data_IF_275540524648
#
_entry.id   IF_275540524648
#
_cell.length_a   1.000
_cell.length_b   1.000
_cell.length_c   1.000
_cell.angle_alpha   90.00
_cell.angle_beta   90.00
_cell.angle_gamma   90.00
#
_symmetry.space_group_name_H-M   'P 1'
#
loop_
_entity.id
_entity.type
_entity.pdbx_description
1 polymer ?
#
# COMPACT_ATOMS: atom_id res chain seq x y z
N UNK A 1 -12.62 -0.33 20.77
CA UNK A 1 -13.12 -1.60 19.72
C UNK A 1 -13.23 -2.74 20.44
N UNK A 2 -14.66 -3.59 20.19
CA UNK A 2 -14.01 -5.00 20.87
C UNK A 2 -13.11 -5.94 20.22
N UNK A 3 -11.70 -6.16 20.87
CA UNK A 3 -11.07 -6.96 20.00
C UNK A 3 -11.22 -8.31 19.54
N UNK A 4 -12.21 -8.98 20.67
CA UNK A 4 -12.43 -10.14 20.17
C UNK A 4 -13.41 -9.82 19.10
N UNK A 5 -14.05 -9.16 18.51
CA UNK A 5 -14.84 -8.78 17.81
C UNK A 5 -13.96 -8.86 16.30
N UNK A 6 -13.26 -8.00 16.87
CA UNK A 6 -11.89 -7.98 15.37
C UNK A 6 -11.37 -9.23 14.71
N UNK A 7 -10.49 -9.70 16.00
CA UNK A 7 -10.17 -11.21 15.70
C UNK A 7 -11.31 -12.01 15.08
N UNK A 8 -12.32 -12.08 15.75
CA UNK A 8 -13.49 -13.24 14.85
C UNK A 8 -13.59 -12.82 13.78
N UNK A 9 -14.17 -11.36 13.55
CA UNK A 9 -13.95 -10.69 11.74
C UNK A 9 -13.04 -11.38 11.04
N UNK A 10 -11.80 -11.63 11.29
CA UNK A 10 -10.75 -11.75 10.53
C UNK A 10 -10.79 -13.32 10.35
N UNK A 11 -11.26 -14.38 11.19
CA UNK A 11 -11.16 -15.85 10.90
C UNK A 11 -12.23 -15.66 10.38
N UNK A 12 -13.48 -15.53 10.49
CA UNK A 12 -14.47 -15.87 10.26
C UNK A 12 -14.50 -15.60 8.33
N UNK A 13 -14.03 -14.72 8.30
CA UNK A 13 -14.50 -14.18 6.99
C UNK A 13 -13.31 -14.73 6.01
N UNK A 14 -12.03 -14.24 6.52
CA UNK A 14 -10.78 -14.30 5.33
C UNK A 14 -10.15 -15.69 5.67
N UNK A 15 -10.06 -16.45 7.27
CA UNK A 15 -9.72 -17.61 7.52
C UNK A 15 -10.50 -18.86 6.54
N UNK A 16 -9.92 -19.34 5.26
CA UNK A 16 -10.44 -20.46 4.36
C UNK A 16 -9.70 -21.44 4.49
N UNK A 17 -9.90 -22.55 5.51
CA UNK A 17 -9.52 -24.06 5.16
C UNK A 17 -9.86 -24.75 5.99
N UNK A 18 -9.80 -26.25 5.94
CA UNK A 18 -10.27 -27.64 6.81
C UNK A 18 -9.12 -27.65 8.10
N UNK A 19 -9.58 -26.58 9.04
CA UNK A 19 -8.89 -26.03 10.03
C UNK A 19 -8.81 -25.14 10.55
N UNK A 20 -10.06 -24.67 11.59
CA UNK A 20 -10.38 -23.36 12.00
C UNK A 20 -9.49 -22.57 13.28
N UNK A 21 -8.28 -23.15 12.73
CA UNK A 21 -6.84 -22.62 13.20
C UNK A 21 -6.19 -22.34 12.10
N UNK A 22 -5.79 -20.58 12.12
CA UNK A 22 -4.33 -20.03 12.26
C UNK A 22 -4.25 -18.67 12.34
N UNK A 23 -5.43 -17.52 11.76
CA UNK A 23 -5.54 -16.31 11.89
C UNK A 23 -4.62 -15.93 13.13
N UNK A 24 -3.28 -15.94 13.15
CA UNK A 24 -2.87 -14.86 15.07
C UNK A 24 -3.88 -13.83 14.64
N UNK A 25 -3.96 -13.76 16.26
CA UNK A 25 -4.95 -12.09 16.56
C UNK A 25 -3.80 -10.68 16.22
N UNK A 26 -2.60 -10.77 16.37
CA UNK A 26 -1.78 -10.13 16.35
C UNK A 26 -2.00 -10.08 14.50
N UNK A 27 -1.80 -10.28 13.97
CA UNK A 27 -2.50 -10.38 12.40
C UNK A 27 -3.66 -9.70 12.07
N UNK A 28 -4.80 -10.13 12.31
CA UNK A 28 -5.76 -9.51 12.57
C UNK A 28 -6.65 -8.09 12.73
N UNK A 29 -5.17 -8.21 14.05
CA UNK A 29 -5.64 -6.67 14.33
C UNK A 29 -4.70 -5.71 13.92
N UNK A 30 -2.95 -6.06 13.85
CA UNK A 30 -2.42 -5.29 12.68
C UNK A 30 -3.54 -4.96 10.92
N UNK A 31 -3.98 -6.04 10.73
CA UNK A 31 -5.16 -5.68 9.51
C UNK A 31 -6.08 -4.52 9.67
N UNK A 32 -6.76 -4.90 10.61
CA UNK A 32 -7.98 -3.61 11.31
C UNK A 32 -7.41 -2.63 11.42
N UNK A 33 -6.07 -2.62 12.01
CA UNK A 33 -5.50 -1.24 12.07
C UNK A 33 -4.96 -0.41 10.36
N UNK A 34 -4.63 -1.47 9.94
CA UNK A 34 -4.04 -1.33 8.56
C UNK A 34 -5.28 -0.37 7.61
N UNK A 35 -6.15 -1.30 7.71
CA UNK A 35 -7.49 -0.80 6.80
C UNK A 35 -7.88 0.56 7.94
N UNK A 36 -8.10 0.65 9.26
CA UNK A 36 -8.04 2.16 9.59
C UNK A 36 -7.58 3.20 9.31
N UNK A 37 -6.06 2.80 8.99
CA UNK A 37 -5.74 3.98 8.80
C UNK A 37 -5.69 3.87 7.17
N UNK A 38 -5.91 3.40 6.42
CA UNK A 38 -6.53 3.80 4.96
C UNK A 38 -7.62 4.37 5.11
N UNK A 39 -8.88 4.17 5.85
CA UNK A 39 -9.92 5.16 6.02
C UNK A 39 -9.90 6.05 6.18
N UNK A 40 -8.99 6.62 7.56
CA UNK A 40 -8.35 7.56 8.34
C UNK A 40 -8.20 8.68 7.13
N UNK A 41 -7.22 8.49 6.19
CA UNK A 41 -6.89 9.24 4.94
C UNK A 41 -5.38 9.30 5.56
N UNK A 42 -4.55 8.34 6.55
CA UNK A 42 -3.01 8.02 6.49
C UNK A 42 -2.50 7.16 4.86
N UNK A 43 -3.00 6.78 4.84
CA UNK A 43 -2.25 5.60 3.76
C UNK A 43 -3.20 5.96 2.14
N UNK A 44 -3.26 5.63 1.32
CA UNK A 44 -3.87 5.93 -0.14
C UNK A 44 -4.44 4.38 -0.24
N UNK A 45 -3.34 3.46 -0.16
CA UNK A 45 -3.89 1.88 -0.34
C UNK A 45 -3.28 0.97 1.13
N UNK A 46 -4.07 -0.12 0.79
CA UNK A 46 -3.67 -1.50 1.59
C UNK A 46 -3.65 -2.67 0.51
N UNK A 47 -2.32 -2.92 0.37
CA UNK A 47 -2.20 -4.52 -0.15
C UNK A 47 -2.74 -6.06 0.52
N UNK A 48 -3.21 -6.35 -0.14
CA UNK A 48 -4.13 -7.82 0.64
C UNK A 48 -3.02 -9.25 0.86
N UNK A 49 -2.42 -9.38 1.63
CA UNK A 49 -1.31 -10.06 0.95
C UNK A 49 -1.46 -11.36 2.30
N UNK A 50 -2.38 -11.55 2.81
CA UNK A 50 -2.33 -12.20 4.15
C UNK A 50 -3.49 -13.80 3.76
N UNK A 51 -3.47 -14.57 2.51
CA UNK A 51 -3.72 -15.64 1.81
C UNK A 51 -4.74 -15.36 0.63
N UNK A 52 -5.63 -16.38 0.57
CA UNK A 52 -6.17 -16.59 -0.51
C UNK A 52 -7.77 -15.51 -0.47
N UNK A 53 -7.94 -14.97 0.31
CA UNK A 53 -9.16 -14.27 0.46
C UNK A 53 -9.61 -13.24 -1.03
N UNK A 54 -10.57 -13.51 -1.55
CA UNK A 54 -10.86 -12.63 -2.90
C UNK A 54 -11.23 -11.09 -2.40
N UNK A 55 -12.12 -10.18 -3.47
CA UNK A 55 -12.46 -9.21 -2.99
C UNK A 55 -14.12 -9.99 -2.28
N UNK A 56 -14.60 -10.84 -2.60
CA UNK A 56 -15.85 -10.65 -1.80
C UNK A 56 -15.51 -10.99 -0.10
N UNK A 57 -14.77 -11.82 0.07
CA UNK A 57 -14.29 -12.36 1.19
C UNK A 57 -13.72 -11.07 2.17
N UNK A 58 -13.19 -9.87 1.50
CA UNK A 58 -12.85 -9.17 2.14
C UNK A 58 -13.99 -7.71 2.24
N UNK A 59 -15.06 -8.04 1.55
CA UNK A 59 -16.22 -7.23 1.72
C UNK A 59 -17.26 -7.62 2.90
N UNK A 60 -17.15 -8.55 3.15
CA UNK A 60 -17.79 -9.24 4.33
C UNK A 60 -16.89 -8.90 5.44
N UNK A 61 -15.65 -9.36 5.44
CA UNK A 61 -14.71 -8.73 6.60
C UNK A 61 -14.92 -7.26 6.63
N UNK A 62 -15.07 -6.45 6.08
CA UNK A 62 -15.29 -4.80 5.98
C UNK A 62 -16.51 -4.83 6.50
N UNK A 63 -17.33 -5.18 6.32
CA UNK A 63 -18.84 -5.45 6.94
C UNK A 63 -18.79 -5.38 8.12
N UNK A 64 -17.96 -6.27 8.67
CA UNK A 64 -17.83 -7.19 9.73
C UNK A 64 -17.18 -6.02 10.72
N UNK A 65 -16.17 -5.41 10.14
CA UNK A 65 -15.12 -4.65 11.20
C UNK A 65 -16.38 -3.19 11.27
N UNK A 66 -17.38 -2.90 10.36
CA UNK A 66 -18.62 -1.34 10.70
C UNK A 66 -19.24 -2.03 12.03
N UNK A 67 -19.61 -2.93 11.92
CA UNK A 67 -20.79 -3.94 12.77
C UNK A 67 -19.81 -3.66 13.97
N UNK A 68 -17.95 -3.76 14.19
CA UNK A 68 -17.71 -4.32 15.28
C UNK A 68 -17.39 -2.45 16.09
N UNK A 69 -17.61 -1.42 15.32
CA UNK A 69 -17.44 -0.62 15.51
C UNK A 69 -16.41 1.12 14.49
N UNK A 70 -15.81 -0.28 14.11
CA UNK A 70 -14.53 0.24 12.46
C UNK A 70 -15.60 0.85 11.84
N UNK A 71 -16.10 2.21 11.87
CA UNK A 71 -16.44 3.04 11.08
C UNK A 71 -15.52 3.74 9.61
N UNK A 72 -15.31 2.78 8.65
CA UNK A 72 -14.55 3.37 7.46
C UNK A 72 -15.31 4.25 6.73
N UNK A 73 -14.68 5.28 6.20
CA UNK A 73 -15.08 5.78 5.53
C UNK A 73 -15.43 5.08 3.90
N UNK A 74 -15.74 5.59 2.55
CA UNK A 74 -16.13 4.63 1.71
C UNK A 74 -14.54 4.45 0.99
N UNK A 75 -14.42 2.94 1.34
CA UNK A 75 -13.47 2.51 0.25
C UNK A 75 -13.89 1.59 -0.75
N UNK A 76 -12.76 0.88 -1.41
CA UNK A 76 -13.23 0.65 -2.95
C UNK A 76 -12.30 -0.73 -2.80
N UNK A 77 -12.32 -2.09 -2.98
CA UNK A 77 -11.64 -3.04 -3.58
C UNK A 77 -11.16 -3.05 -4.75
N UNK A 78 -9.73 -3.08 -5.02
CA UNK A 78 -9.28 -3.03 -6.45
C UNK A 78 -8.74 -4.39 -7.10
N UNK A 79 -9.43 -5.43 -7.21
CA UNK A 79 -8.46 -6.72 -8.13
C UNK A 79 -7.71 -6.00 -9.11
N UNK A 80 -6.31 -7.05 -8.99
CA UNK A 80 -5.52 -6.78 -10.34
C UNK A 80 -4.53 -8.31 -10.21
N UNK A 81 -4.66 -8.97 -10.88
CA UNK A 81 -3.85 -10.25 -11.12
C UNK A 81 -3.62 -11.29 -9.70
N UNK A 82 -5.13 -11.32 -9.18
CA UNK A 82 -5.12 -12.30 -7.91
C UNK A 82 -4.94 -11.69 -7.08
N UNK A 83 -4.44 -10.29 -7.13
CA UNK A 83 -3.70 -9.35 -5.79
C UNK A 83 -5.35 -8.61 -5.73
N UNK A 84 -5.38 -7.87 -4.19
CA UNK A 84 -6.68 -7.16 -4.21
C UNK A 84 -6.01 -6.11 -3.14
N UNK A 85 -6.07 -4.69 -3.71
CA UNK A 85 -5.71 -3.61 -2.63
C UNK A 85 -7.03 -3.18 -2.37
N UNK A 86 -7.12 -2.45 -0.71
CA UNK A 86 -8.42 -1.86 -0.38
C UNK A 86 -7.79 -0.53 -0.72
N UNK A 87 -8.50 0.67 -0.99
CA UNK A 87 -8.35 2.24 -1.46
C UNK A 87 -9.23 2.60 -0.56
N UNK A 88 -8.54 4.22 -0.48
CA UNK A 88 -9.51 5.03 -0.17
C UNK A 88 -9.63 5.73 -1.26
N UNK A 89 -10.56 5.71 -2.39
CA UNK A 89 -10.31 6.56 -3.86
C UNK A 89 -10.20 7.49 -3.93
N UNK A 90 -10.81 8.34 -3.13
CA UNK A 90 -10.18 9.82 -3.71
C UNK A 90 -8.54 10.17 -3.20
N UNK A 91 -8.02 9.46 -2.23
CA UNK A 91 -6.53 9.84 -1.59
C UNK A 91 -5.79 8.81 -2.84
N UNK A 92 -6.80 8.03 -3.48
CA UNK A 92 -5.76 6.98 -4.39
C UNK A 92 -5.34 8.04 -5.69
N UNK A 93 -6.54 8.47 -6.12
CA UNK A 93 -7.19 9.27 -7.54
C UNK A 93 -6.15 10.66 -6.97
N UNK A 94 -5.81 11.32 -6.02
CA UNK A 94 -4.94 12.09 -5.97
C UNK A 94 -3.49 12.05 -5.82
N UNK A 95 -3.32 10.74 -5.02
CA UNK A 95 -2.17 10.20 -5.05
C UNK A 95 -1.37 9.81 -6.74
N UNK A 96 -2.43 8.83 -7.42
CA UNK A 96 -1.83 8.77 -9.28
C UNK A 96 -1.52 10.07 -9.99
N UNK A 97 -2.62 11.13 -9.54
CA UNK A 97 -2.47 12.14 -10.06
C UNK A 97 -1.47 13.05 -9.69
N UNK A 98 -1.18 13.08 -8.20
CA UNK A 98 0.64 13.50 -8.04
C UNK A 98 1.73 13.15 -8.76
N UNK A 99 2.02 11.51 -8.65
CA UNK A 99 3.12 11.26 -9.66
C UNK A 99 2.69 11.60 -10.94
N UNK A 100 1.87 11.35 -11.77
CA UNK A 100 1.59 12.07 -12.95
C UNK A 100 2.27 13.27 -13.39
N UNK A 101 1.72 14.39 -12.25
CA UNK A 101 2.56 15.66 -12.03
C UNK A 101 4.17 15.84 -11.72
N UNK A 102 4.98 15.05 -10.69
CA UNK A 102 5.82 14.70 -10.21
C UNK A 102 6.79 15.18 -11.27
N UNK A 103 7.91 15.76 -11.16
CA UNK A 103 9.05 15.83 -12.26
C UNK A 103 10.34 16.52 -11.00
N UNK A 104 11.52 15.73 -10.78
CA UNK A 104 11.29 14.40 -11.96
C UNK A 104 10.64 13.14 -11.65
N UNK A 105 9.93 12.20 -12.09
CA UNK A 105 9.08 11.04 -12.08
C UNK A 105 9.95 10.30 -10.79
N UNK A 106 9.01 9.65 -9.45
CA UNK A 106 9.70 8.94 -8.64
C UNK A 106 9.83 7.31 -8.89
N UNK A 107 10.47 7.17 -9.78
CA UNK A 107 10.68 5.60 -10.18
C UNK A 107 12.10 5.43 -10.07
N UNK A 108 12.56 4.20 -10.16
CA UNK A 108 13.83 3.63 -8.93
C UNK A 108 14.23 2.28 -10.21
N UNK A 109 14.46 2.60 -11.38
CA UNK A 109 15.20 1.23 -12.12
C UNK A 109 15.98 0.17 -11.54
N UNK A 110 15.27 -0.65 -10.79
CA UNK A 110 16.09 -2.03 -10.42
C UNK A 110 16.73 -2.77 -11.09
N UNK A 111 16.19 -2.84 -12.46
CA UNK A 111 16.38 -4.07 -13.51
C UNK A 111 17.72 -4.85 -13.29
N UNK A 112 17.31 -6.42 -13.68
CA UNK A 112 18.33 -7.21 -13.10
C UNK A 112 19.52 -7.20 -14.36
N UNK A 113 19.96 -6.96 -15.60
CA UNK A 113 20.75 -6.29 -15.61
C UNK A 113 21.76 -5.03 -15.81
N UNK A 114 21.09 -4.17 -14.97
CA UNK A 114 21.88 -2.90 -13.92
C UNK A 114 23.17 -3.17 -13.27
N UNK A 115 24.20 -2.37 -13.61
CA UNK A 115 25.28 -2.37 -12.19
C UNK A 115 24.49 -1.98 -11.11
N UNK A 116 23.41 -1.75 -11.04
CA UNK A 116 22.91 -1.13 -10.04
C UNK A 116 21.89 -0.41 -9.82
N UNK A 117 20.91 0.43 -8.76
CA UNK A 117 19.70 1.08 -8.57
C UNK A 117 19.99 2.42 -9.41
N UNK A 118 18.75 3.15 -10.31
CA UNK A 118 19.13 4.38 -10.50
C UNK A 118 17.71 5.01 -10.78
N UNK A 119 17.54 6.51 -10.59
CA UNK A 119 16.27 6.75 -11.39
C UNK A 119 16.19 6.57 -12.84
N UNK A 120 15.10 6.02 -12.96
CA UNK A 120 14.22 5.77 -14.27
C UNK A 120 14.53 7.01 -15.21
N UNK A 121 14.67 6.72 -16.19
CA UNK A 121 15.12 7.99 -17.71
C UNK A 121 13.67 8.45 -17.85
N UNK A 122 13.67 9.39 -18.72
CA UNK A 122 12.41 10.20 -19.40
C UNK A 122 11.19 9.18 -19.89
N UNK A 123 11.90 8.45 -20.78
CA UNK A 123 11.24 6.85 -21.33
C UNK A 123 10.48 6.18 -20.31
N UNK A 124 11.61 5.65 -19.86
CA UNK A 124 10.75 4.81 -18.56
C UNK A 124 9.76 5.05 -18.16
N UNK A 125 10.06 6.47 -17.53
CA UNK A 125 8.98 7.26 -16.63
C UNK A 125 7.72 7.09 -17.52
N UNK A 126 7.50 7.27 -18.64
CA UNK A 126 6.55 7.72 -19.40
C UNK A 126 5.85 6.34 -20.00
N UNK A 127 6.48 5.43 -20.00
CA UNK A 127 5.80 4.11 -20.07
C UNK A 127 4.80 3.76 -18.95
N UNK A 128 5.45 4.12 -17.77
CA UNK A 128 4.89 3.69 -16.44
C UNK A 128 3.67 4.95 -16.43
N UNK A 129 4.15 5.82 -16.48
CA UNK A 129 2.61 7.35 -16.77
C UNK A 129 1.55 6.86 -17.45
N UNK A 130 1.98 6.05 -18.62
CA UNK A 130 0.62 5.32 -19.58
C UNK A 130 -0.22 4.46 -18.66
N UNK A 131 -0.02 3.75 -17.88
CA UNK A 131 -0.56 2.91 -16.69
C UNK A 131 -1.18 3.28 -16.21
N UNK A 132 -0.34 4.51 -15.28
CA UNK A 132 -0.87 4.89 -13.81
C UNK A 132 -2.08 6.09 -14.62
N UNK A 133 -1.87 6.42 -16.05
CA UNK A 133 -3.26 7.32 -16.87
C UNK A 133 -4.45 6.14 -17.12
N UNK A 134 -4.23 5.11 -17.36
CA UNK A 134 -5.50 4.51 -17.43
C UNK A 134 -5.86 3.64 -16.01
N UNK A 135 -5.13 3.63 -15.28
CA UNK A 135 -5.54 3.56 -13.82
C UNK A 135 -6.64 4.58 -13.15
N UNK A 136 -5.97 5.89 -13.20
CA UNK A 136 -6.62 7.05 -12.96
C UNK A 136 -7.88 6.97 -13.56
N UNK A 137 -8.33 6.92 -14.83
CA UNK A 137 -9.37 6.73 -15.60
C UNK A 137 -10.46 5.99 -14.85
N UNK A 138 -9.57 4.61 -14.76
CA UNK A 138 -10.61 3.51 -14.02
C UNK A 138 -11.14 3.57 -12.83
N UNK A 139 -9.86 4.33 -11.89
CA UNK A 139 -10.44 4.75 -10.55
C UNK A 139 -11.76 5.84 -10.92
N UNK A 140 -11.66 6.54 -11.61
CA UNK A 140 -12.62 7.77 -12.02
C UNK A 140 -14.15 7.43 -12.04
N UNK A 141 -13.86 6.49 -12.97
CA UNK A 141 -15.24 5.61 -13.61
C UNK A 141 -15.95 4.81 -12.47
N UNK A 142 -14.94 3.74 -11.63
CA UNK A 142 -15.39 3.40 -10.61
C UNK A 142 -16.05 3.98 -9.49
N UNK A 143 -15.48 5.47 -9.46
CA UNK A 143 -15.98 6.19 -8.14
C UNK A 143 -17.07 6.59 -8.50
N UNK A 144 -17.45 7.51 -9.77
CA UNK A 144 -18.77 7.79 -10.76
C UNK A 144 -20.03 6.35 -10.22
N UNK A 145 -19.52 5.47 -10.18
CA UNK A 145 -20.75 4.23 -10.74
C UNK A 145 -20.81 3.55 -9.10
N UNK A 146 -20.06 3.81 -8.46
CA UNK A 146 -19.74 2.91 -6.65
C UNK A 146 -21.01 3.81 -6.38
N UNK A 147 -22.23 2.68 -5.80
CA UNK A 147 -23.04 3.10 -4.20
C UNK A 147 -22.45 1.96 -3.52
N UNK A 148 -22.50 2.59 -2.12
CA UNK A 148 -23.01 2.27 -0.43
C UNK A 148 -20.95 2.78 -0.15
N UNK A 149 -20.88 1.44 1.48
CA UNK A 149 -20.08 2.02 1.69
C UNK A 149 -18.62 1.09 1.19
N UNK A 150 -18.37 0.22 0.41
CA UNK A 150 -17.17 -0.45 -0.04
C UNK A 150 -17.83 -0.97 -1.48
N UNK A 151 -17.05 -0.35 -2.31
CA UNK A 151 -17.50 -0.57 -3.85
C UNK A 151 -16.05 -1.73 -4.11
N UNK A 152 -16.26 -2.20 -5.18
CA UNK A 152 -15.13 -3.11 -6.13
C UNK A 152 -15.36 -2.74 -7.23
N UNK A 153 -14.15 -3.25 -7.85
CA UNK A 153 -13.49 -3.21 -9.79
C UNK A 153 -12.18 -3.91 -9.82
N UNK A 154 -12.21 -4.58 -11.09
CA UNK A 154 -11.36 -5.32 -11.57
C UNK A 154 -10.25 -4.99 -12.40
N UNK A 155 -9.21 -4.17 -12.92
CA UNK A 155 -8.67 -4.06 -14.11
C UNK A 155 -7.31 -5.07 -14.34
N UNK A 156 -7.76 -5.36 -15.35
CA UNK A 156 -6.62 -6.31 -16.70
C UNK A 156 -5.30 -5.60 -16.93
N UNK A 157 -4.04 -5.66 -15.84
CA UNK A 157 -2.69 -5.30 -16.21
C UNK A 157 -2.25 -6.21 -17.46
N UNK A 158 -2.25 -5.93 -18.64
CA UNK A 158 -1.57 -6.21 -19.52
C UNK A 158 -0.31 -4.65 -20.05
N UNK A 159 0.84 -5.95 -19.46
CA UNK A 159 2.30 -5.23 -19.86
C UNK A 159 2.48 -4.02 -18.76
N UNK A 160 1.53 -4.15 -17.26
CA UNK A 160 2.11 -3.34 -16.37
C UNK A 160 3.20 -3.98 -15.04
N UNK A 161 3.89 -3.27 -15.11
CA UNK A 161 4.57 -3.63 -13.96
C UNK A 161 3.99 -3.21 -12.65
N UNK A 162 3.58 -4.43 -12.20
CA UNK A 162 2.36 -4.85 -11.01
C UNK A 162 3.13 -4.05 -9.50
N UNK A 163 4.38 -4.02 -9.49
CA UNK A 163 5.05 -3.81 -8.32
C UNK A 163 5.33 -1.99 -7.93
N UNK A 164 5.41 -1.89 -9.27
CA UNK A 164 5.70 -0.19 -9.59
C UNK A 164 4.16 0.31 -9.44
N UNK A 165 3.11 -0.30 -10.03
CA UNK A 165 1.92 0.43 -9.60
C UNK A 165 1.27 -0.07 -8.41
N UNK A 166 1.70 -0.93 -7.42
CA UNK A 166 0.85 -0.84 -6.30
C UNK A 166 2.13 0.00 -5.64
N UNK A 167 3.22 0.14 -5.91
CA UNK A 167 4.08 0.89 -4.92
C UNK A 167 3.61 2.42 -4.95
N UNK A 168 2.94 2.64 -6.11
CA UNK A 168 2.41 4.17 -6.40
C UNK A 168 1.44 3.73 -5.46
N UNK A 169 0.62 3.27 -5.91
CA UNK A 169 -0.91 3.24 -4.86
C UNK A 169 -0.76 3.17 -3.11
N UNK A 170 0.15 2.22 -2.93
CA UNK A 170 0.46 2.37 -1.37
C UNK A 170 1.17 3.32 -0.74
N UNK A 171 1.21 4.74 -1.63
CA UNK A 171 1.73 5.74 -1.12
C UNK A 171 2.93 5.69 -1.00
N UNK A 172 3.72 4.73 -2.03
CA UNK A 172 5.15 5.14 -1.20
C UNK A 172 5.75 6.38 -2.00
N UNK A 173 7.04 7.15 -1.23
CA UNK A 173 7.77 8.22 -2.06
C UNK A 173 7.90 8.05 -3.36
N UNK A 174 8.74 6.86 -3.39
CA UNK A 174 9.11 6.60 -5.14
C UNK A 174 9.08 4.82 -5.16
N UNK A 175 8.83 4.29 -6.17
CA UNK A 175 8.20 3.34 -6.52
C UNK A 175 9.16 2.65 -7.45
N UNK A 176 10.00 1.20 -7.44
CA UNK A 176 10.15 0.42 -7.89
C UNK A 176 9.99 0.21 -9.36
N UNK A 177 10.81 0.21 -10.55
CA UNK A 177 10.42 -0.32 -11.72
C UNK A 177 11.70 -1.44 -12.45
N UNK A 178 11.21 -2.44 -13.15
CA UNK A 178 11.64 -3.43 -14.05
C UNK A 178 10.96 -3.28 -15.00
N UNK A 179 12.11 -4.16 -16.00
CA UNK A 179 11.49 -4.48 -17.53
C UNK A 179 10.20 -5.85 -16.61
N UNK A 180 9.63 -6.17 -17.29
CA UNK A 180 8.68 -7.38 -16.32
C UNK A 180 9.02 -8.66 -17.50
N UNK A 181 9.43 -7.99 -18.39
CA UNK A 181 9.76 -9.17 -19.63
C UNK A 181 11.32 -9.97 -19.42
N UNK A 182 11.77 -9.64 -18.24
CA UNK A 182 13.21 -10.19 -18.15
C UNK A 182 13.20 -10.94 -16.91
N UNK A 183 11.94 -11.16 -16.37
CA UNK A 183 11.72 -12.10 -15.05
C UNK A 183 11.41 -11.53 -13.83
N UNK A 184 11.47 -12.16 -12.13
CA UNK A 184 11.57 -11.43 -11.18
C UNK A 184 12.60 -11.33 -10.68
N UNK A 185 13.75 -10.99 -11.23
CA UNK A 185 15.10 -10.78 -11.28
C UNK A 185 15.65 -9.42 -10.95
N UNK A 186 16.07 -9.09 -10.37
CA UNK A 186 16.44 -7.13 -9.88
C UNK A 186 18.19 -6.80 -9.51
N UNK A 187 18.71 -5.95 -9.36
CA UNK A 187 19.74 -5.52 -9.16
C UNK A 187 19.59 -5.05 -7.42
N UNK A 188 19.58 -5.50 -6.61
CA UNK A 188 18.88 -5.31 -4.95
C UNK A 188 19.80 -6.01 -4.56
N UNK A 189 20.19 -7.63 -4.65
CA UNK A 189 21.07 -8.31 -4.26
C UNK A 189 22.66 -7.75 -3.55
N UNK A 190 22.58 -7.86 -2.09
CA UNK A 190 22.87 -7.54 -1.68
C UNK A 190 23.95 -5.57 -1.83
N UNK A 191 22.58 -4.69 -2.49
CA UNK A 191 22.57 -3.62 -2.32
C UNK A 191 22.37 -2.85 -0.81
N UNK A 192 22.82 -2.42 -0.72
CA UNK A 192 22.31 -0.82 0.85
C UNK A 192 20.88 -0.89 0.57
N UNK A 193 20.10 -0.90 1.38
CA UNK A 193 18.61 -0.04 0.72
C UNK A 193 18.23 0.48 2.36
N UNK A 194 17.87 1.23 2.34
CA UNK A 194 17.35 2.14 3.49
C UNK A 194 15.77 1.86 3.74
N UNK A 195 15.72 0.77 5.07
CA UNK A 195 14.06 0.92 4.86
C UNK A 195 13.29 1.94 5.55
N UNK A 196 12.17 2.30 5.64
CA UNK A 196 11.61 3.21 6.24
C UNK A 196 10.25 2.45 6.97
N UNK A 197 10.20 2.58 8.18
CA UNK A 197 9.09 1.81 8.79
C UNK A 197 8.51 3.32 9.71
N UNK A 198 6.90 3.50 9.34
CA UNK A 198 6.00 4.54 9.73
C UNK A 198 4.78 3.92 11.19
N UNK A 199 4.78 3.92 11.94
CA UNK A 199 4.45 2.96 13.15
C UNK A 199 3.24 3.93 14.03
N UNK A 200 2.34 3.87 14.17
CA UNK A 200 1.36 4.72 15.17
C UNK A 200 0.81 4.14 16.28
N UNK A 201 0.10 4.24 17.49
CA UNK A 201 -0.44 3.77 18.13
C UNK A 201 -2.32 3.96 17.67
N UNK A 202 -3.35 2.79 17.83
CA UNK A 202 -4.40 2.72 18.13
C UNK A 202 -4.75 3.03 18.85
N UNK A 203 -5.69 3.94 19.95
CA UNK A 203 -5.84 3.79 20.94
C UNK A 203 -6.95 3.05 21.16
N UNK A 204 -8.19 3.01 20.17
CA UNK A 204 -9.32 2.25 20.01
C UNK A 204 -9.37 0.45 19.65
N UNK A 205 -7.43 0.45 19.83
CA UNK A 205 -7.59 -1.14 19.28
C UNK A 205 -6.41 -1.40 20.58
N UNK A 206 -6.84 -3.07 21.56
CA UNK A 206 -5.90 -3.53 22.34
C UNK A 206 -4.86 -2.66 22.72
N UNK A 207 -4.26 -2.22 24.06
CA UNK A 207 -3.11 -1.77 24.71
C UNK A 207 -2.31 -0.62 23.83
N UNK A 208 -3.31 -0.08 22.94
CA UNK A 208 -2.57 1.08 21.93
C UNK A 208 -1.97 0.47 20.97
N UNK A 209 -2.21 -0.52 20.21
CA UNK A 209 -1.36 -1.48 19.60
C UNK A 209 -0.11 -0.63 18.58
N UNK A 210 0.25 -0.61 17.89
CA UNK A 210 1.39 0.16 17.55
C UNK A 210 1.01 -0.80 16.31
N UNK A 211 -0.01 -0.19 14.92
CA UNK A 211 -0.33 -0.02 13.31
C UNK A 211 0.87 0.08 12.72
N UNK A 212 1.63 -0.86 12.05
CA UNK A 212 2.55 -0.56 11.01
C UNK A 212 2.14 0.23 9.36
N UNK A 213 2.08 1.63 9.38
CA UNK A 213 1.08 1.90 8.50
C UNK A 213 1.80 2.06 7.32
N UNK A 214 3.30 2.29 7.23
CA UNK A 214 4.35 1.89 6.08
C UNK A 214 5.93 0.85 6.08
N UNK A 215 6.02 0.14 5.29
CA UNK A 215 7.11 -0.18 5.21
C UNK A 215 7.77 -0.36 4.13
N UNK A 216 8.67 0.36 3.40
CA UNK A 216 9.39 0.60 1.96
C UNK A 216 10.53 0.56 2.23
N UNK A 217 11.53 0.02 1.25
CA UNK A 217 12.80 0.73 0.48
C UNK A 217 12.88 1.58 0.00
N UNK A 218 14.12 1.97 -0.19
CA UNK A 218 14.95 3.31 -1.09
C UNK A 218 16.21 2.67 -1.23
N UNK A 219 16.99 1.89 -2.22
CA UNK A 219 18.33 1.98 -1.98
C UNK A 219 19.04 3.06 -1.42
N UNK A 220 20.33 2.64 -1.13
CA UNK A 220 20.86 4.34 -0.17
C UNK A 220 21.71 4.78 -0.41
N UNK A 221 22.18 4.42 -2.40
CA UNK A 221 22.53 5.51 -3.26
C UNK A 221 21.97 6.10 -3.98
N UNK A 222 20.03 6.39 -4.27
CA UNK A 222 19.43 7.22 -4.27
C UNK A 222 18.65 8.05 -3.34
N UNK A 223 19.37 8.08 -2.28
CA UNK A 223 18.73 8.91 -1.29
C UNK A 223 18.65 10.18 -0.86
N UNK A 224 19.83 10.47 -1.52
CA UNK A 224 20.22 11.61 -1.54
C UNK A 224 19.67 12.41 -2.45
N UNK A 225 19.66 11.86 -3.57
CA UNK A 225 18.65 12.28 -5.28
C UNK A 225 17.59 12.65 -4.86
N UNK A 226 16.71 11.51 -4.15
CA UNK A 226 15.34 11.85 -3.83
C UNK A 226 14.75 12.16 -1.99
N UNK A 227 15.79 13.25 -1.80
CA UNK A 227 15.90 13.86 -0.56
C UNK A 227 14.77 14.79 -0.24
N UNK A 228 14.38 15.59 -1.57
CA UNK A 228 13.35 16.62 -1.53
C UNK A 228 11.70 15.62 -2.02
N UNK A 229 11.57 14.54 -2.40
CA UNK A 229 10.27 13.61 -2.81
C UNK A 229 9.98 13.13 -0.76
N UNK A 230 11.32 12.56 -0.34
CA UNK A 230 10.98 12.04 1.08
C UNK A 230 10.53 12.90 2.12
N UNK A 231 11.12 13.97 1.71
CA UNK A 231 10.77 15.61 2.95
C UNK A 231 9.25 15.78 2.56
N UNK A 232 8.73 15.92 0.93
CA UNK A 232 7.63 16.36 1.07
C UNK A 232 6.67 15.18 1.63
N UNK A 233 6.98 13.90 1.06
CA UNK A 233 5.89 12.69 1.84
C UNK A 233 6.05 12.84 3.17
N UNK A 234 7.27 13.46 3.48
CA UNK A 234 7.20 12.86 5.63
C UNK A 234 6.12 13.81 5.73
N UNK A 235 6.27 15.17 4.83
CA UNK A 235 5.72 16.03 5.55
C UNK A 235 3.58 16.16 5.58
N UNK A 236 3.33 15.52 4.12
CA UNK A 236 2.11 15.49 3.95
C UNK A 236 1.72 14.29 4.76
N UNK A 237 2.41 13.11 5.33
CA UNK A 237 2.02 12.38 6.46
C UNK A 237 2.05 12.72 7.46
N UNK A 238 2.62 13.68 8.21
CA UNK A 238 2.48 14.43 9.46
C UNK A 238 1.36 15.39 9.25
N UNK A 239 1.31 16.34 7.84
CA UNK A 239 -0.37 16.70 7.80
C UNK A 239 -1.36 16.20 8.23
N UNK A 240 -1.52 14.70 7.52
CA UNK A 240 -2.31 14.12 6.96
C UNK A 240 -2.93 13.15 8.53
N UNK A 241 -1.20 12.96 9.48
CA UNK A 241 -1.99 12.79 10.54
C UNK A 241 -2.26 13.53 12.03
N UNK A 242 -1.81 15.14 11.83
CA UNK A 242 -2.62 15.84 12.38
C UNK A 242 -4.31 16.16 12.40
N UNK A 243 -4.59 15.77 10.95
CA UNK A 243 -5.88 15.91 10.60
C UNK A 243 -7.11 14.79 11.44
N UNK A 244 -6.52 13.41 11.44
CA UNK A 244 -7.54 12.38 12.36
C UNK A 244 -6.75 12.18 13.70
N UNK A 245 -7.31 11.38 14.22
CA UNK A 245 -7.89 11.40 15.83
C UNK A 245 -7.79 9.95 16.12
N UNK A 246 -7.50 8.55 15.08
CA UNK A 246 -7.68 7.19 15.40
C UNK A 246 -6.32 6.90 15.83
N UNK A 247 -5.39 7.71 15.72
CA UNK A 247 -3.80 7.28 15.65
C UNK A 247 -3.15 8.40 16.49
N UNK A 248 -2.48 7.93 17.38
CA UNK A 248 -1.57 8.73 17.98
C UNK A 248 0.09 8.28 18.20
N UNK A 249 0.87 8.84 18.85
CA UNK A 249 2.33 8.59 18.79
C UNK A 249 2.73 8.44 17.39
N UNK A 250 3.03 8.98 16.42
CA UNK A 250 3.32 8.93 14.85
C UNK A 250 5.06 8.73 15.47
N UNK A 251 5.49 7.52 14.86
CA UNK A 251 6.95 7.33 15.18
C UNK A 251 7.52 6.56 13.00
N UNK A 252 8.35 7.42 12.87
CA UNK A 252 8.84 7.66 11.39
C UNK A 252 10.53 7.41 11.97
N UNK A 253 10.66 5.95 11.13
CA UNK A 253 12.36 5.71 11.53
C UNK A 253 12.46 5.01 10.22
N UNK A 254 14.00 5.11 10.05
CA UNK A 254 14.76 4.12 9.33
C UNK A 254 16.16 3.43 9.46
N UNK A 255 16.06 2.38 8.86
CA UNK A 255 17.24 1.76 8.87
C UNK A 255 17.91 1.60 7.60
N UNK A 256 19.37 0.98 7.24
CA UNK A 256 20.08 0.55 6.61
C UNK A 256 20.36 -1.13 6.37
N UNK A 257 19.64 -2.17 5.67
CA UNK A 257 19.69 -3.49 5.28
C UNK A 257 20.74 -3.65 4.46
N UNK A 258 21.25 -5.26 4.38
CA UNK A 258 21.78 -5.62 2.85
C UNK A 258 21.29 -6.98 2.90
N UNK A 259 20.49 -7.29 1.93
CA UNK A 259 19.70 -8.55 2.49
C UNK A 259 20.34 -9.33 0.77
N UNK A 260 20.61 -10.91 0.91
CA UNK A 260 21.58 -11.73 -0.14
C UNK A 260 19.94 -11.36 -1.31
N UNK A 261 19.16 -11.54 -1.31
CA UNK A 261 17.83 -11.39 -1.74
C UNK A 261 17.05 -10.38 -1.62
N UNK A 262 16.28 -9.70 -3.08
CA UNK A 262 14.89 -9.25 -2.40
C UNK A 262 13.89 -9.66 -3.39
N UNK A 263 12.80 -9.80 -2.80
CA UNK A 263 11.54 -10.24 -3.51
C UNK A 263 10.97 -8.71 -3.96
N UNK A 264 9.91 -8.67 -4.81
CA UNK A 264 9.50 -7.54 -5.09
C UNK A 264 7.57 -7.68 -5.96
#
# INVERSE_FOLDING_TARGET
LSVPRLVAAAREELGTGTGRRRWPAARALQLAGEVLAVAAGLKPALLYDCGAAGPAELRRYLARLREAGLAPRRLHLLGAQGSVLLLQPGLARRRLAAVLRARPAPFMDVSAGRRGPAVCGPAEAEAIRGHLTALLAHLGAAEATGSGPVSSSEVVPAGWNLCTVVGVLLGYPAAYAFATEEGDENCLALTPLRVFTVQASCPRIKDGLRVQIYSFSIPESLCAELEEVLGAWCDELKEAFSMQSDFVDLCISSEVVSLPAVAL
#
